data_IF_749043802396
#
_entry.id   IF_749043802396
#
_cell.length_a   1.000
_cell.length_b   1.000
_cell.length_c   1.000
_cell.angle_alpha   90.00
_cell.angle_beta   90.00
_cell.angle_gamma   90.00
#
_symmetry.space_group_name_H-M   'P 1'
#
loop_
_entity.id
_entity.type
_entity.pdbx_description
1 polymer ?
#
# COMPACT_ATOMS: atom_id res chain seq x y z
N UNK A 1 8.86 15.06 -8.61
CA UNK A 1 9.91 14.36 -7.56
C UNK A 1 9.09 13.78 -6.40
N UNK A 2 9.37 13.46 -5.27
CA UNK A 2 8.59 13.20 -3.90
C UNK A 2 7.15 12.37 -4.34
N UNK A 3 6.74 11.69 -5.46
CA UNK A 3 5.48 10.94 -5.28
C UNK A 3 5.27 9.83 -5.20
N UNK A 4 4.65 9.43 -4.26
CA UNK A 4 3.75 8.10 -4.12
C UNK A 4 2.27 8.28 -4.16
N UNK A 5 2.28 7.39 -5.63
CA UNK A 5 0.76 7.43 -5.85
C UNK A 5 0.20 5.82 -5.73
N UNK A 6 -0.88 5.59 -4.73
CA UNK A 6 -0.98 4.12 -4.84
C UNK A 6 -2.34 4.07 -6.18
N UNK A 7 -2.33 2.90 -7.16
CA UNK A 7 -3.71 2.98 -7.99
C UNK A 7 -4.08 1.80 -8.16
N UNK A 8 -3.44 0.40 -7.74
CA UNK A 8 -4.12 -0.36 -7.54
C UNK A 8 -3.30 -1.69 -6.67
N UNK A 9 -4.82 -2.58 -5.74
CA UNK A 9 -4.18 -3.64 -4.72
C UNK A 9 -4.50 -4.91 -5.31
N UNK A 10 -3.59 -6.02 -5.09
CA UNK A 10 -3.54 -7.19 -5.35
C UNK A 10 -3.63 -7.91 -4.21
N UNK A 11 -4.51 -8.97 -3.32
CA UNK A 11 -4.80 -9.54 -2.73
C UNK A 11 -4.79 -11.18 -2.72
N UNK A 12 -3.86 -11.48 -1.39
CA UNK A 12 -4.36 -13.10 -1.47
C UNK A 12 -4.09 -13.61 -0.04
N UNK A 13 -5.08 -14.19 0.53
CA UNK A 13 -5.33 -14.07 1.82
C UNK A 13 -5.25 -12.79 2.79
N UNK A 14 -4.31 -12.79 3.84
CA UNK A 14 -3.87 -11.74 4.35
C UNK A 14 -2.73 -11.17 3.74
N UNK A 15 -2.19 -11.41 2.45
CA UNK A 15 -1.09 -10.60 2.18
C UNK A 15 -1.90 -9.82 1.30
N UNK A 16 -1.06 -8.56 1.21
CA UNK A 16 -1.37 -7.53 0.04
C UNK A 16 -0.19 -6.89 -0.68
N UNK A 17 -0.70 -6.92 -1.96
CA UNK A 17 0.61 -5.98 -2.53
C UNK A 17 0.13 -5.02 -3.19
N UNK A 18 0.78 -3.45 -3.02
CA UNK A 18 -0.01 -2.61 -3.56
C UNK A 18 1.08 -1.95 -4.47
N UNK A 19 0.59 -1.74 -5.81
CA UNK A 19 1.02 -0.88 -6.94
C UNK A 19 0.71 0.20 -6.90
N UNK A 20 1.95 1.33 -6.91
CA UNK A 20 2.26 2.46 -7.27
C UNK A 20 3.04 3.17 -7.80
N UNK A 21 2.65 4.09 -8.53
CA UNK A 21 3.20 4.98 -9.23
C UNK A 21 4.42 6.27 -8.12
N UNK A 22 6.11 5.76 -8.72
CA UNK A 22 7.40 6.45 -7.90
C UNK A 22 7.71 7.41 -9.18
N UNK A 23 7.46 9.09 -8.72
CA UNK A 23 7.56 9.98 -8.49
C UNK A 23 7.59 10.18 -9.98
N UNK A 24 6.50 9.65 -10.39
CA UNK A 24 5.99 9.84 -11.83
C UNK A 24 6.47 9.57 -13.30
N UNK A 25 7.43 8.07 -12.70
CA UNK A 25 8.43 7.95 -14.26
C UNK A 25 8.31 6.28 -14.18
N UNK A 26 8.13 5.53 -13.16
CA UNK A 26 8.05 4.07 -12.16
C UNK A 26 6.84 3.79 -12.16
N UNK A 27 6.71 2.46 -12.30
CA UNK A 27 6.29 1.67 -11.21
C UNK A 27 6.78 0.72 -10.08
N UNK A 28 6.04 0.84 -8.97
CA UNK A 28 6.56 0.13 -8.05
C UNK A 28 5.54 -0.61 -7.15
N UNK A 29 6.38 -1.68 -6.63
CA UNK A 29 5.27 -2.21 -5.16
C UNK A 29 6.04 -2.19 -4.08
N UNK A 30 4.81 -2.67 -3.12
CA UNK A 30 4.73 -2.48 -1.56
C UNK A 30 4.04 -3.54 -1.10
N UNK A 31 4.60 -4.91 -0.05
CA UNK A 31 3.76 -5.82 0.25
C UNK A 31 3.90 -5.36 1.69
N UNK A 32 2.70 -6.38 2.42
CA UNK A 32 2.22 -6.29 3.91
C UNK A 32 1.21 -7.05 3.95
N UNK A 33 0.48 -7.23 5.28
CA UNK A 33 -0.37 -7.75 5.92
C UNK A 33 -1.33 -6.54 6.20
N UNK A 34 -3.01 -7.78 5.63
CA UNK A 34 -4.28 -6.38 5.57
C UNK A 34 -4.42 -6.48 6.73
N UNK A 35 -4.23 -7.32 7.90
CA UNK A 35 -4.58 -7.37 9.39
C UNK A 35 -4.08 -6.67 9.86
N UNK A 36 -2.85 -6.53 9.80
CA UNK A 36 -1.73 -5.36 10.33
C UNK A 36 -1.86 -3.97 10.08
N UNK A 37 -2.51 -3.78 8.59
CA UNK A 37 -2.89 -2.14 8.49
C UNK A 37 -3.53 -2.09 8.89
N UNK A 38 -5.00 -2.85 8.90
CA UNK A 38 -6.15 -2.49 9.46
C UNK A 38 -6.31 -2.14 11.14
N UNK A 39 -5.30 -2.36 12.01
CA UNK A 39 -5.43 -2.64 13.19
C UNK A 39 -4.57 -1.25 13.64
N UNK A 40 -3.36 -0.92 12.27
CA UNK A 40 -2.45 -0.04 12.24
C UNK A 40 -3.61 1.52 12.42
N UNK A 41 -4.31 1.08 11.22
CA UNK A 41 -4.92 2.48 11.30
C UNK A 41 -6.46 2.64 12.34
N UNK A 42 -6.82 1.50 12.98
CA UNK A 42 -7.40 1.78 14.43
C UNK A 42 -7.01 2.34 15.20
N UNK A 43 -5.74 1.91 15.34
CA UNK A 43 -4.83 2.70 16.75
C UNK A 43 -4.47 3.75 16.26
N UNK A 44 -4.57 4.28 15.45
CA UNK A 44 -3.82 5.24 15.25
C UNK A 44 -4.84 6.54 14.41
N UNK A 45 -6.41 6.15 14.60
CA UNK A 45 -7.12 6.85 14.19
C UNK A 45 -7.72 8.07 14.66
N UNK A 46 -7.66 9.33 14.07
CA UNK A 46 -7.49 10.79 14.41
C UNK A 46 -9.04 11.24 14.26
#
# INVERSE_FOLDING_TARGET
PNVIFPSAAVTQGDAIRIYYGCADTCVSIAEGSISDIVNFVKKNSI
#
